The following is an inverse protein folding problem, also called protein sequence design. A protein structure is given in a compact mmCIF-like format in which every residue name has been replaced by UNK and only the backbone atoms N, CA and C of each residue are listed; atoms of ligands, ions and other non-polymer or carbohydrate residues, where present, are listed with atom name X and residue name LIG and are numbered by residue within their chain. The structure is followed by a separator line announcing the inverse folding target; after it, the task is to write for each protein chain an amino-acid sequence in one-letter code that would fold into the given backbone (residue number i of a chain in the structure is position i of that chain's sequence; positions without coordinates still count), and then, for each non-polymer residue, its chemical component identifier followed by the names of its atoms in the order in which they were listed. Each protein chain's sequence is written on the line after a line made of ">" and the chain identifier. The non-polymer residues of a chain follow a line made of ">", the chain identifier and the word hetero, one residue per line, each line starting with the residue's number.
data_IF_930916137747
#
_entry.id   IF_930916137747
#
_cell.length_a   1.000
_cell.length_b   1.000
_cell.length_c   1.000
_cell.angle_alpha   90.00
_cell.angle_beta   90.00
_cell.angle_gamma   90.00
#
_symmetry.space_group_name_H-M   'P 1'
#
loop_
_entity.id
_entity.type
_entity.pdbx_description
1 polymer ?
#
# COMPACT_ATOMS: atom_id res chain seq x y z
N UNK A 1 -6.22 -18.99 27.85
CA UNK A 1 -5.17 -18.26 29.01
C UNK A 1 -5.09 -16.73 28.51
N UNK A 2 -4.92 -15.62 29.27
CA UNK A 2 -4.68 -14.36 29.08
C UNK A 2 -3.72 -14.26 28.92
N UNK A 3 -3.39 -13.30 27.84
CA UNK A 3 -1.89 -12.55 27.68
C UNK A 3 -2.06 -11.39 28.11
N UNK A 4 -1.42 -10.90 28.48
CA UNK A 4 -0.22 -9.37 29.69
C UNK A 4 -0.64 -8.35 28.37
N UNK A 5 -0.38 -7.01 28.35
CA UNK A 5 0.15 -6.02 27.79
C UNK A 5 0.16 -5.06 28.96
N UNK A 6 1.82 -4.74 28.44
CA UNK A 6 1.98 -4.49 29.70
C UNK A 6 2.11 -2.66 29.34
N UNK A 7 1.49 -1.93 29.76
CA UNK A 7 0.99 -0.34 30.29
C UNK A 7 2.61 0.10 30.88
N UNK A 8 3.22 1.04 30.07
CA UNK A 8 4.58 1.57 30.40
C UNK A 8 4.15 3.06 30.79
N UNK A 9 3.72 3.36 31.78
CA UNK A 9 3.60 4.83 32.42
C UNK A 9 4.76 5.77 32.62
N UNK A 10 5.04 6.82 32.06
CA UNK A 10 6.29 7.57 32.05
C UNK A 10 5.96 9.22 32.32
N UNK A 11 5.75 10.16 33.09
CA UNK A 11 5.29 11.18 34.00
C UNK A 11 6.05 11.75 34.87
N UNK A 12 6.52 13.28 34.03
CA UNK A 12 7.08 14.07 35.03
C UNK A 12 8.61 14.30 34.31
N UNK A 13 9.49 15.32 34.12
CA UNK A 13 9.12 16.18 35.05
C UNK A 13 9.08 17.78 33.62
N UNK A 14 8.29 19.24 34.39
CA UNK A 14 8.39 19.91 33.02
C UNK A 14 9.01 21.41 34.05
N UNK A 15 10.25 21.85 33.42
CA UNK A 15 11.06 23.43 33.95
C UNK A 15 11.48 23.77 32.80
N UNK A 16 11.09 25.49 32.68
CA UNK A 16 11.16 26.83 32.07
C UNK A 16 12.30 28.13 31.94
N UNK A 17 13.02 28.13 31.22
CA UNK A 17 13.35 29.92 31.52
C UNK A 17 14.49 29.57 29.65
N UNK A 18 13.94 30.80 29.45
CA UNK A 18 14.83 31.12 28.07
C UNK A 18 16.10 31.69 27.78
N UNK A 19 16.36 32.34 26.70
CA UNK A 19 17.96 32.12 25.88
C UNK A 19 19.01 33.34 26.53
N UNK A 20 20.14 33.28 25.74
CA UNK A 20 20.82 34.50 25.15
C UNK A 20 22.34 33.97 24.94
N UNK A 21 22.78 34.90 23.77
CA UNK A 21 24.18 35.36 23.14
C UNK A 21 24.94 34.21 22.31
N UNK A 22 26.04 34.96 21.22
CA UNK A 22 26.18 34.17 20.55
C UNK A 22 27.99 33.81 20.48
N UNK A 23 28.43 33.07 19.50
CA UNK A 23 29.71 33.06 18.73
C UNK A 23 30.89 33.59 19.53
N UNK A 24 31.84 32.71 19.53
CA UNK A 24 34.00 32.77 19.43
C UNK A 24 34.03 31.36 19.39
N UNK A 25 35.48 31.50 17.83
CA UNK A 25 36.45 30.79 17.68
C UNK A 25 37.49 31.01 18.64
N UNK A 26 38.04 29.07 18.51
CA UNK A 26 39.94 28.84 18.79
C UNK A 26 39.44 27.50 19.46
N UNK A 27 40.26 26.64 18.24
CA UNK A 27 41.27 26.35 18.40
C UNK A 27 42.38 25.20 19.15
N UNK A 28 43.23 24.13 18.89
CA UNK A 28 43.39 22.91 19.64
C UNK A 28 45.10 23.31 19.84
N UNK A 29 45.77 22.79 20.68
CA UNK A 29 46.49 22.15 19.71
C UNK A 29 47.00 20.73 20.58
N UNK A 30 46.70 19.48 19.91
CA UNK A 30 47.95 18.31 19.36
C UNK A 30 48.37 17.40 20.78
N UNK A 31 49.02 16.56 20.56
CA UNK A 31 49.74 15.61 19.55
C UNK A 31 50.11 14.42 19.78
N UNK A 32 50.11 12.96 19.24
CA UNK A 32 50.94 12.06 18.66
C UNK A 32 51.09 11.45 19.96
N UNK A 33 51.77 9.93 19.50
CA UNK A 33 52.71 9.76 18.06
C UNK A 33 52.83 7.97 18.48
N UNK A 34 52.89 7.18 17.76
CA UNK A 34 52.95 6.72 16.09
C UNK A 34 52.61 5.23 15.43
N UNK A 35 53.25 5.87 14.01
CA UNK A 35 53.00 3.97 13.16
C UNK A 35 53.65 3.46 13.75
N UNK A 36 54.06 2.09 13.04
CA UNK A 36 54.21 1.54 11.84
C UNK A 36 53.33 0.45 11.50
N UNK A 37 53.31 -0.63 10.35
CA UNK A 37 53.55 -0.93 9.13
C UNK A 37 52.25 -1.76 8.24
N UNK A 38 52.57 -2.25 7.02
CA UNK A 38 53.30 -2.19 5.91
C UNK A 38 53.44 -3.16 5.13
N UNK A 39 53.05 -3.50 3.95
CA UNK A 39 53.20 -4.49 3.11
C UNK A 39 52.23 -4.82 1.67
N UNK A 40 52.85 -4.14 0.71
CA UNK A 40 51.75 -3.67 -0.44
C UNK A 40 51.70 -5.35 -1.57
N UNK A 41 50.84 -5.39 -1.87
CA UNK A 41 50.84 -6.17 -3.78
C UNK A 41 49.56 -5.47 -3.97
N UNK A 42 49.98 -5.60 -5.41
CA UNK A 42 49.18 -5.00 -6.82
C UNK A 42 47.59 -6.24 -7.00
N UNK A 43 46.93 -5.19 -7.68
CA UNK A 43 46.31 -5.57 -8.62
C UNK A 43 46.43 -7.04 -9.86
N UNK A 44 44.81 -7.33 -10.35
CA UNK A 44 43.85 -6.96 -10.68
C UNK A 44 41.93 -6.84 -10.83
N UNK A 45 42.00 -5.63 -11.18
CA UNK A 45 40.00 -5.66 -11.55
C UNK A 45 40.06 -7.18 -12.07
N UNK A 46 38.74 -7.94 -11.79
CA UNK A 46 37.97 -8.87 -12.35
C UNK A 46 36.84 -7.99 -12.17
N UNK A 47 36.18 -7.79 -13.59
CA UNK A 47 34.97 -7.57 -13.81
C UNK A 47 34.01 -8.36 -13.66
N UNK A 48 33.58 -8.79 -12.72
CA UNK A 48 32.28 -10.07 -13.08
C UNK A 48 31.36 -9.43 -13.87
N UNK A 49 31.73 -10.77 -15.00
CA UNK A 49 30.81 -10.23 -16.16
C UNK A 49 29.13 -9.68 -15.83
N UNK A 50 28.36 -8.87 -16.06
CA UNK A 50 27.21 -8.73 -16.25
C UNK A 50 26.89 -9.50 -16.93
N UNK A 51 25.95 -10.42 -16.23
CA UNK A 51 25.67 -11.54 -16.93
C UNK A 51 24.25 -11.24 -17.47
N UNK A 52 24.28 -10.74 -18.86
CA UNK A 52 22.81 -10.90 -19.36
C UNK A 52 22.81 -11.74 -19.16
N UNK A 53 21.67 -12.03 -18.66
CA UNK A 53 20.38 -12.66 -18.58
C UNK A 53 19.77 -12.59 -19.41
N UNK A 54 19.76 -13.62 -20.72
CA UNK A 54 18.97 -12.83 -21.84
C UNK A 54 17.32 -12.34 -21.96
N UNK A 55 17.15 -11.07 -21.91
CA UNK A 55 15.97 -11.05 -21.99
C UNK A 55 14.91 -12.29 -22.87
N UNK A 56 14.90 -12.89 -21.85
CA UNK A 56 13.67 -13.85 -21.69
C UNK A 56 12.28 -12.76 -22.54
N UNK A 57 11.92 -13.08 -23.95
CA UNK A 57 10.81 -12.50 -24.15
C UNK A 57 9.59 -13.04 -23.43
N UNK A 58 8.91 -12.81 -21.91
CA UNK A 58 8.21 -12.77 -21.69
C UNK A 58 7.01 -12.22 -22.64
N UNK A 59 6.45 -13.05 -23.28
CA UNK A 59 5.67 -12.79 -24.39
C UNK A 59 4.27 -11.66 -24.29
N UNK A 60 4.36 -10.44 -24.72
CA UNK A 60 3.60 -8.99 -24.52
C UNK A 60 2.23 -9.88 -24.25
N UNK A 61 1.93 -9.76 -22.59
CA UNK A 61 0.75 -10.04 -22.22
C UNK A 61 0.08 -8.62 -22.46
N UNK A 62 -0.61 -8.52 -23.70
CA UNK A 62 -1.99 -7.97 -24.51
C UNK A 62 -2.17 -7.49 -22.81
N UNK A 63 -2.32 -6.42 -22.78
CA UNK A 63 -3.45 -6.04 -21.70
C UNK A 63 -5.05 -5.98 -22.66
N UNK A 64 -5.58 -6.61 -22.00
CA UNK A 64 -7.11 -6.66 -23.11
C UNK A 64 -7.59 -5.38 -23.30
N UNK A 65 -7.22 -4.99 -24.40
CA UNK A 65 -7.59 -3.13 -25.05
C UNK A 65 -9.29 -3.07 -24.24
N UNK A 66 -8.99 -2.23 -23.14
CA UNK A 66 -10.81 -2.07 -22.58
C UNK A 66 -11.44 -1.30 -23.26
N UNK A 67 -12.26 -1.90 -23.73
CA UNK A 67 -13.77 -1.26 -24.36
C UNK A 67 -14.20 -0.11 -23.43
N UNK A 68 -15.14 1.50 -24.32
CA UNK A 68 -15.07 2.33 -23.63
C UNK A 68 -16.18 2.12 -22.95
N UNK A 69 -16.70 1.40 -22.75
CA UNK A 69 -17.44 1.57 -21.65
C UNK A 69 -17.16 0.93 -20.46
N UNK A 70 -15.84 -0.16 -20.38
CA UNK A 70 -15.15 -0.35 -18.88
C UNK A 70 -14.40 1.13 -19.10
N UNK A 71 -13.74 1.97 -20.09
CA UNK A 71 -12.95 3.11 -19.69
C UNK A 71 -14.38 4.05 -18.74
N UNK A 72 -15.51 4.06 -19.23
CA UNK A 72 -16.27 5.02 -18.83
C UNK A 72 -16.47 4.66 -17.05
N UNK A 73 -16.76 3.20 -17.17
CA UNK A 73 -17.24 2.97 -15.46
C UNK A 73 -15.81 3.01 -14.46
N UNK A 74 -14.66 3.23 -15.23
CA UNK A 74 -13.19 3.32 -14.63
C UNK A 74 -13.02 4.34 -14.51
N UNK A 75 -13.72 5.20 -15.21
CA UNK A 75 -13.46 7.18 -14.80
C UNK A 75 -14.26 6.84 -13.53
N UNK A 76 -15.94 6.79 -14.01
CA UNK A 76 -16.85 6.87 -12.83
C UNK A 76 -16.39 6.54 -11.63
N UNK A 77 -15.86 5.54 -11.34
CA UNK A 77 -14.95 4.73 -9.87
C UNK A 77 -13.62 5.46 -9.78
N UNK A 78 -13.03 6.25 -10.66
CA UNK A 78 -12.14 6.93 -10.18
C UNK A 78 -12.38 8.29 -8.76
N UNK A 79 -12.09 7.88 -7.72
CA UNK A 79 -12.20 8.90 -6.33
C UNK A 79 -11.94 8.26 -4.95
N UNK A 80 -12.18 9.00 -3.80
CA UNK A 80 -12.33 8.87 -2.68
C UNK A 80 -14.00 8.81 -1.83
N UNK A 81 -14.38 7.52 -1.44
CA UNK A 81 -15.50 7.15 -1.25
C UNK A 81 -15.25 6.85 0.12
N UNK A 82 -16.57 7.15 0.94
CA UNK A 82 -17.01 6.84 1.92
C UNK A 82 -17.75 5.95 2.01
N UNK A 83 -17.79 4.53 3.05
CA UNK A 83 -18.52 3.55 3.26
C UNK A 83 -19.70 4.40 3.67
N UNK A 84 -21.02 4.16 3.30
CA UNK A 84 -21.95 4.19 3.98
C UNK A 84 -23.09 2.73 4.43
N UNK A 85 -23.01 1.94 3.94
CA UNK A 85 -23.35 0.58 4.02
C UNK A 85 -22.45 -0.39 3.90
N UNK A 86 -22.42 -1.13 5.15
CA UNK A 86 -21.44 -2.93 4.73
C UNK A 86 -21.90 -3.92 5.55
N UNK A 87 -21.84 -5.05 4.91
CA UNK A 87 -22.64 -6.01 5.33
C UNK A 87 -21.87 -7.49 4.72
N UNK A 88 -21.68 -8.18 5.98
CA UNK A 88 -21.20 -9.74 5.52
C UNK A 88 -21.28 -10.54 6.00
N UNK A 89 -21.58 -11.74 6.04
CA UNK A 89 -22.13 -13.33 6.57
C UNK A 89 -24.14 -12.81 7.39
N UNK A 90 -24.58 -11.75 6.27
CA UNK A 90 -25.77 -11.36 7.01
C UNK A 90 -25.78 -10.60 7.74
N UNK A 91 -24.69 -9.84 8.23
CA UNK A 91 -24.59 -9.09 9.19
C UNK A 91 -23.71 -7.31 8.77
N UNK A 92 -24.91 -6.48 9.57
CA UNK A 92 -24.37 -5.33 8.68
C UNK A 92 -23.36 -4.73 10.20
N UNK A 93 -22.38 -3.93 9.13
CA UNK A 93 -21.69 -3.17 10.63
C UNK A 93 -22.33 -2.16 11.23
N UNK A 94 -21.41 -1.78 12.56
CA UNK A 94 -21.93 -0.59 13.02
C UNK A 94 -21.31 0.74 12.56
N UNK A 95 -22.21 1.61 12.67
CA UNK A 95 -21.75 2.98 12.19
C UNK A 95 -20.54 3.45 13.10
N UNK A 96 -19.55 3.37 13.95
CA UNK A 96 -18.61 3.13 14.52
C UNK A 96 -17.37 2.74 13.59
N UNK A 97 -17.78 1.42 12.86
CA UNK A 97 -17.00 0.36 12.30
C UNK A 97 -16.96 1.28 10.86
N UNK A 98 -18.13 1.59 9.93
CA UNK A 98 -17.93 2.19 9.11
C UNK A 98 -17.76 3.78 9.16
N UNK A 99 -17.39 4.35 9.84
CA UNK A 99 -17.10 6.02 10.16
C UNK A 99 -15.40 5.55 9.56
N UNK A 100 -14.86 3.82 10.00
CA UNK A 100 -13.38 4.16 9.86
C UNK A 100 -13.11 3.28 8.37
N UNK A 101 -14.11 3.35 7.62
CA UNK A 101 -13.93 2.16 5.92
C UNK A 101 -14.13 3.33 5.23
N UNK A 102 -13.00 3.51 4.32
CA UNK A 102 -12.94 3.77 2.77
C UNK A 102 -12.70 3.16 1.64
N UNK A 103 -12.98 3.73 1.00
CA UNK A 103 -12.42 3.24 -0.32
C UNK A 103 -11.29 4.08 -1.48
N UNK A 104 -10.48 4.19 -1.54
CA UNK A 104 -9.34 4.60 -3.04
C UNK A 104 -9.44 4.13 -4.06
N UNK A 105 -9.83 4.24 -5.17
CA UNK A 105 -9.71 3.80 -6.90
C UNK A 105 -9.27 4.80 -7.42
N UNK A 106 -8.24 4.39 -8.45
CA UNK A 106 -7.68 5.10 -9.54
C UNK A 106 -7.55 4.00 -10.33
N UNK A 107 -8.63 4.36 -11.41
CA UNK A 107 -9.23 3.40 -12.72
C UNK A 107 -9.62 2.11 -12.19
N UNK A 108 -8.29 1.44 -12.69
CA UNK A 108 -8.77 -0.16 -12.10
C UNK A 108 -7.81 -0.75 -10.51
N UNK A 109 -6.87 0.42 -10.34
CA UNK A 109 -6.48 -0.52 -8.83
C UNK A 109 -7.61 0.35 -7.74
N UNK A 110 -7.47 -0.04 -6.94
CA UNK A 110 -7.89 0.15 -5.62
C UNK A 110 -7.26 -0.09 -3.99
N UNK A 111 -7.87 0.58 -3.30
CA UNK A 111 -7.68 0.45 -1.97
C UNK A 111 -8.35 0.29 -0.81
N UNK A 112 -8.95 -0.50 -0.10
CA UNK A 112 -9.96 -0.61 0.72
C UNK A 112 -8.83 -0.58 2.16
N UNK A 113 -9.19 0.58 2.78
CA UNK A 113 -9.21 0.91 4.16
C UNK A 113 -10.08 0.31 5.38
N UNK A 114 -9.48 -0.19 6.36
CA UNK A 114 -10.01 -0.45 7.46
C UNK A 114 -9.39 0.23 9.04
N UNK A 115 -9.19 1.18 9.22
CA UNK A 115 -8.69 1.87 10.05
C UNK A 115 -7.37 2.21 9.43
N UNK A 116 -6.13 1.78 10.06
CA UNK A 116 -4.96 1.59 9.65
C UNK A 116 -4.73 0.09 8.54
N UNK A 117 -5.64 -0.92 8.92
CA UNK A 117 -5.30 -1.65 7.84
C UNK A 117 -5.72 -1.72 6.36
N UNK A 118 -4.99 -1.50 4.92
CA UNK A 118 -4.87 -1.78 3.73
C UNK A 118 -5.29 -2.86 2.93
N UNK A 119 -6.21 -3.18 2.39
CA UNK A 119 -6.39 -4.29 1.26
C UNK A 119 -6.13 -3.64 -0.21
N UNK A 120 -5.47 -4.20 -0.91
CA UNK A 120 -5.25 -3.62 -2.33
C UNK A 120 -5.61 -4.55 -3.10
N UNK A 121 -6.06 -4.36 -4.38
CA UNK A 121 -6.62 -5.23 -5.55
C UNK A 121 -6.60 -4.28 -6.75
N UNK A 122 -6.78 -5.02 -7.74
CA UNK A 122 -7.55 -4.68 -9.35
C UNK A 122 -8.75 -5.27 -9.94
N UNK A 123 -9.79 -4.13 -10.11
CA UNK A 123 -10.51 -4.57 -11.06
C UNK A 123 -10.56 -4.78 -12.23
N UNK A 124 -11.14 -6.12 -12.81
CA UNK A 124 -11.75 -6.14 -14.62
C UNK A 124 -13.51 -5.64 -14.77
N UNK A 125 -13.78 -4.90 -14.78
CA UNK A 125 -15.23 -4.76 -14.97
C UNK A 125 -15.32 -5.17 -15.90
N UNK A 126 -17.15 -5.45 -16.09
CA UNK A 126 -17.77 -6.20 -17.10
C UNK A 126 -18.95 -5.49 -17.36
N UNK A 127 -19.01 -4.33 -17.86
CA UNK A 127 -20.11 -3.45 -18.02
C UNK A 127 -21.09 -3.74 -18.83
N UNK A 128 -20.68 -5.16 -19.90
CA UNK A 128 -22.06 -5.38 -20.79
C UNK A 128 -22.72 -6.15 -20.13
N UNK A 129 -22.51 -6.50 -19.31
CA UNK A 129 -23.39 -7.51 -17.99
C UNK A 129 -24.75 -6.92 -17.35
N UNK A 130 -25.80 -7.96 -17.56
CA UNK A 130 -27.06 -7.49 -16.66
C UNK A 130 -27.44 -8.29 -15.80
N UNK A 131 -26.78 -8.57 -14.39
CA UNK A 131 -25.92 -6.95 -13.68
C UNK A 131 -24.76 -6.87 -14.02
N UNK A 132 -24.21 -5.41 -13.68
CA UNK A 132 -22.46 -5.94 -14.56
C UNK A 132 -21.74 -6.34 -13.61
N UNK A 133 -21.14 -7.01 -13.91
CA UNK A 133 -20.72 -8.20 -13.04
C UNK A 133 -18.56 -7.26 -13.16
N UNK A 134 -18.30 -7.87 -11.84
CA UNK A 134 -16.35 -7.49 -11.96
C UNK A 134 -15.87 -8.31 -11.13
N UNK A 135 -14.39 -8.80 -11.59
CA UNK A 135 -13.63 -9.87 -11.35
C UNK A 135 -12.52 -8.94 -10.81
N UNK A 136 -12.49 -9.16 -9.21
CA UNK A 136 -11.42 -8.20 -8.41
C UNK A 136 -10.33 -9.04 -7.41
N UNK A 137 -9.27 -8.69 -8.47
CA UNK A 137 -7.81 -9.55 -8.51
C UNK A 137 -7.50 -8.82 -6.89
N UNK A 138 -6.70 -9.75 -6.00
CA UNK A 138 -6.50 -9.07 -4.82
C UNK A 138 -4.97 -9.10 -4.95
N UNK A 139 -3.95 -8.05 -4.28
CA UNK A 139 -2.91 -7.73 -4.27
C UNK A 139 -2.08 -7.60 -2.94
N UNK A 140 -2.56 -8.23 -1.58
CA UNK A 140 -2.27 -8.49 -0.24
C UNK A 140 -3.47 -9.02 0.45
N UNK A 141 -3.05 -8.83 1.44
CA UNK A 141 -4.08 -10.10 2.50
C UNK A 141 -4.54 -11.47 2.45
N UNK A 142 -4.95 -12.09 3.09
CA UNK A 142 -5.45 -13.56 3.02
C UNK A 142 -5.84 -14.14 1.60
N UNK A 143 -6.00 -13.07 0.68
CA UNK A 143 -7.10 -13.25 -0.78
C UNK A 143 -5.84 -13.22 -1.63
N UNK A 144 -4.83 -12.43 -1.06
CA UNK A 144 -3.35 -12.00 -2.28
C UNK A 144 -3.68 -13.73 -3.52
N UNK A 145 -3.33 -13.11 -4.31
CA UNK A 145 -3.14 -13.94 -5.64
C UNK A 145 -4.24 -14.56 -6.33
N UNK A 146 -5.83 -14.29 -5.21
CA UNK A 146 -6.91 -14.90 -5.99
C UNK A 146 -7.86 -13.91 -6.80
N UNK A 147 -8.74 -13.91 -7.72
CA UNK A 147 -9.72 -13.16 -8.04
C UNK A 147 -10.72 -13.60 -7.77
N UNK A 148 -11.74 -12.39 -7.24
CA UNK A 148 -12.99 -12.67 -6.48
C UNK A 148 -13.91 -12.08 -7.25
N UNK A 149 -15.18 -13.15 -7.64
CA UNK A 149 -15.93 -12.36 -8.39
C UNK A 149 -16.85 -11.39 -7.60
N UNK A 150 -17.46 -10.76 -8.05
CA UNK A 150 -18.81 -9.39 -7.61
C UNK A 150 -19.64 -9.34 -9.17
N UNK A 151 -20.50 -8.56 -8.38
CA UNK A 151 -21.25 -7.18 -8.88
C UNK A 151 -21.11 -5.74 -8.36
N UNK A 152 -21.66 -4.81 -9.40
CA UNK A 152 -21.73 -3.88 -9.07
C UNK A 152 -22.19 -2.80 -9.71
N UNK A 153 -23.02 -1.75 -9.25
CA UNK A 153 -23.64 -0.66 -9.78
C UNK A 153 -22.83 0.86 -9.32
N UNK A 154 -23.31 1.79 -10.41
CA UNK A 154 -23.31 2.99 -10.29
C UNK A 154 -23.75 3.86 -10.38
N UNK A 155 -24.30 4.75 -9.40
CA UNK A 155 -25.58 5.38 -9.50
C UNK A 155 -25.60 7.16 -9.36
N UNK A 156 -25.28 7.74 -9.95
CA UNK A 156 -24.95 8.91 -9.34
C UNK A 156 -23.52 8.85 -8.71
N UNK A 157 -23.39 9.43 -7.53
CA UNK A 157 -22.59 9.69 -6.56
C UNK A 157 -22.08 7.98 -6.00
N UNK A 158 -23.36 7.35 -5.79
CA UNK A 158 -23.32 6.23 -4.99
C UNK A 158 -23.11 5.17 -6.13
N UNK A 159 -21.83 4.61 -5.64
CA UNK A 159 -21.23 3.03 -5.67
C UNK A 159 -21.55 1.93 -4.74
N UNK A 160 -22.04 0.59 -5.46
CA UNK A 160 -22.58 -0.32 -4.90
C UNK A 160 -21.12 -2.23 -5.27
N UNK A 161 -21.18 -2.56 -4.54
CA UNK A 161 -20.01 -3.33 -4.64
C UNK A 161 -20.80 -4.81 -4.09
N UNK A 162 -21.01 -6.18 -4.44
CA UNK A 162 -21.41 -7.25 -4.13
C UNK A 162 -20.69 -8.62 -4.55
N UNK A 163 -19.63 -9.14 -3.71
CA UNK A 163 -18.44 -10.18 -3.95
C UNK A 163 -18.74 -11.11 -3.17
N UNK A 164 -18.41 -12.21 -3.51
CA UNK A 164 -18.24 -13.36 -3.27
C UNK A 164 -16.86 -13.72 -2.22
N UNK A 165 -17.19 -15.16 -1.49
CA UNK A 165 -16.12 -15.28 -0.51
C UNK A 165 -15.04 -16.16 -1.88
N UNK A 166 -13.72 -15.60 -1.09
CA UNK A 166 -12.78 -15.45 -1.32
C UNK A 166 -12.42 -16.90 -2.06
N UNK A 167 -12.77 -17.51 -3.41
CA UNK A 167 -12.32 -19.05 -3.50
C UNK A 167 -14.07 -19.86 -3.64
N UNK A 168 -15.20 -19.14 -3.93
CA UNK A 168 -16.41 -19.55 -4.41
C UNK A 168 -16.80 -19.18 -5.58
#
# INVERSE_FOLDING_TARGET
>A
MKRLLALILALGLLATVVPTVAARFQEEPKKKDDKKDGGKKEEPKKEAPKKEEPKKEEPKKEEPKLTDAQKADLKALTGSFTIVSYERDGKKETSEAIKKMKVVQEGAEWKFFVGEDITLGKDTLNPEKSPKEVDSYYLNGPAREKTVKGLYKIDGDTVTYIHADPGK
#
